data_IF_930762994325
#
_entry.id   IF_930762994325
#
_cell.length_a   1.000
_cell.length_b   1.000
_cell.length_c   1.000
_cell.angle_alpha   90.00
_cell.angle_beta   90.00
_cell.angle_gamma   90.00
#
_symmetry.space_group_name_H-M   'P 1'
#
loop_
_entity.id
_entity.type
_entity.pdbx_description
1 polymer ?
#
# COMPACT_ATOMS: atom_id res chain seq x y z
N UNK A 1 -8.93 10.37 -12.17
CA UNK A 1 -8.11 8.73 -12.31
C UNK A 1 -9.48 7.51 -11.48
N UNK A 2 -9.90 6.58 -12.16
CA UNK A 2 -10.94 5.71 -11.86
C UNK A 2 -9.90 4.61 -11.03
N UNK A 3 -10.48 4.66 -9.97
CA UNK A 3 -9.65 3.94 -8.85
C UNK A 3 -10.51 2.43 -8.82
N UNK A 4 -10.11 1.61 -8.56
CA UNK A 4 -10.34 -0.04 -8.80
C UNK A 4 -11.70 0.23 -7.33
N UNK A 5 -13.02 -0.53 -7.75
CA UNK A 5 -13.84 -0.79 -6.58
C UNK A 5 -13.49 -1.32 -5.29
N UNK A 6 -12.13 -2.12 -4.99
CA UNK A 6 -11.39 -2.71 -3.66
C UNK A 6 -10.72 -1.54 -3.17
N UNK A 7 -10.11 -0.46 -3.77
CA UNK A 7 -9.90 0.75 -3.13
C UNK A 7 -10.46 1.23 -1.85
N UNK A 8 -11.52 1.31 -1.57
CA UNK A 8 -12.16 1.69 -0.42
C UNK A 8 -12.55 0.36 0.59
N UNK A 9 -11.58 -0.49 0.23
CA UNK A 9 -12.09 -1.65 1.28
C UNK A 9 -10.84 -1.53 2.59
N UNK A 10 -11.80 -2.16 3.23
CA UNK A 10 -10.88 -1.98 4.80
C UNK A 10 -9.37 -2.82 4.43
N UNK A 11 -8.29 -2.08 5.06
CA UNK A 11 -6.89 -2.55 5.35
C UNK A 11 -6.60 -3.62 6.40
N UNK A 12 -5.74 -4.63 6.38
CA UNK A 12 -5.83 -5.67 6.48
C UNK A 12 -4.07 -5.39 6.81
N UNK A 13 -3.44 -5.37 8.13
CA UNK A 13 -1.68 -5.29 7.63
C UNK A 13 -1.29 -6.60 8.32
N UNK A 14 -0.16 -6.61 7.52
CA UNK A 14 0.12 -7.95 7.77
C UNK A 14 1.83 -7.82 8.42
N UNK A 15 1.96 -9.31 9.82
CA UNK A 15 3.16 -9.17 9.97
C UNK A 15 4.60 -8.87 9.78
N UNK A 16 4.37 -9.22 8.15
CA UNK A 16 5.35 -8.90 7.18
C UNK A 16 5.42 -7.50 7.17
N UNK A 17 4.48 -6.21 7.14
CA UNK A 17 4.71 -5.48 6.97
C UNK A 17 5.17 -4.50 8.35
N UNK A 18 4.69 -5.01 9.23
CA UNK A 18 4.78 -4.44 10.56
C UNK A 18 6.55 -4.80 10.69
N UNK A 19 7.08 -5.78 10.81
CA UNK A 19 8.53 -5.64 10.47
C UNK A 19 8.88 -4.22 9.71
N UNK A 20 8.52 -3.99 8.42
CA UNK A 20 8.84 -3.37 7.48
C UNK A 20 8.91 -1.98 8.06
N UNK A 21 7.43 -1.73 8.70
CA UNK A 21 6.97 0.00 9.31
C UNK A 21 8.43 0.26 10.48
N UNK A 22 8.57 -0.93 11.04
CA UNK A 22 9.95 -0.83 11.63
C UNK A 22 11.35 -0.62 11.00
N UNK A 23 11.76 -1.35 10.37
CA UNK A 23 12.99 -1.26 9.28
C UNK A 23 12.84 -0.05 8.90
N UNK A 24 12.15 0.27 8.17
CA UNK A 24 11.92 1.68 7.14
C UNK A 24 11.25 3.02 7.47
N UNK A 25 10.92 2.71 9.46
CA UNK A 25 10.60 3.96 10.30
C UNK A 25 9.31 4.99 9.74
N UNK A 26 7.71 4.02 9.11
CA UNK A 26 6.80 4.72 9.49
C UNK A 26 5.95 3.57 9.89
N UNK A 27 4.65 4.37 10.23
CA UNK A 27 3.86 4.02 11.33
C UNK A 27 2.28 4.01 10.29
N UNK A 28 1.08 3.67 11.15
CA UNK A 28 0.22 3.03 10.75
C UNK A 28 -0.53 4.33 10.17
N UNK A 29 -0.21 5.44 10.56
CA UNK A 29 -1.05 6.61 10.71
C UNK A 29 -0.33 7.39 9.05
N UNK A 30 1.20 7.08 8.94
CA UNK A 30 1.78 7.64 7.76
C UNK A 30 1.14 6.81 6.55
N UNK A 31 1.43 5.41 7.04
CA UNK A 31 0.82 4.49 5.80
C UNK A 31 -0.70 4.80 5.20
N UNK A 32 -1.29 5.15 6.12
CA UNK A 32 -3.08 5.83 6.04
C UNK A 32 -2.99 7.05 4.92
N UNK A 33 -2.12 7.75 5.50
CA UNK A 33 -1.78 9.14 4.72
C UNK A 33 -1.32 9.32 3.62
N UNK A 34 -0.24 8.17 3.40
CA UNK A 34 0.06 7.56 2.07
C UNK A 34 -0.53 7.00 0.80
N UNK A 35 -1.75 6.18 1.26
CA UNK A 35 -2.79 5.82 1.00
C UNK A 35 -3.54 6.94 0.37
N UNK A 36 -3.82 7.68 1.06
CA UNK A 36 -4.87 9.70 1.43
C UNK A 36 -4.16 10.28 -0.27
N UNK A 37 -2.55 10.14 -0.03
CA UNK A 37 -1.84 11.26 -1.01
C UNK A 37 -1.58 10.09 -2.29
N UNK A 38 -2.18 9.11 -2.62
CA UNK A 38 -1.59 8.32 -3.68
C UNK A 38 -2.08 8.92 -5.01
N UNK A 39 -1.74 8.75 -6.04
CA UNK A 39 -1.98 9.32 -7.33
C UNK A 39 -1.85 8.79 -8.59
N UNK A 40 -1.48 7.10 -8.43
CA UNK A 40 -1.48 5.91 -9.50
C UNK A 40 -1.51 4.73 -9.01
N UNK A 41 -2.05 3.61 -9.55
CA UNK A 41 -1.73 2.29 -9.08
C UNK A 41 -1.05 1.48 -10.69
N UNK A 42 -0.68 0.35 -10.30
CA UNK A 42 -0.20 -0.44 -11.74
C UNK A 42 -0.17 -2.10 -10.72
N UNK A 43 -0.64 -2.52 -12.06
CA UNK A 43 0.17 -4.07 -11.56
C UNK A 43 1.59 -4.68 -11.15
N UNK A 44 1.47 -5.28 -9.98
CA UNK A 44 2.68 -5.69 -9.89
C UNK A 44 3.18 -6.97 -10.51
N UNK A 45 4.53 -7.59 -10.32
CA UNK A 45 5.46 -8.87 -11.38
C UNK A 45 4.32 -10.00 -10.76
N UNK A 46 4.18 -9.80 -9.62
CA UNK A 46 3.35 -10.89 -9.01
C UNK A 46 1.60 -10.99 -9.13
N UNK A 47 1.23 -12.22 -9.71
CA UNK A 47 -0.36 -11.64 -9.71
C UNK A 47 -1.27 -11.27 -8.61
N UNK A 48 -1.82 -10.65 -9.04
CA UNK A 48 -3.20 -10.42 -7.98
C UNK A 48 -2.55 -9.07 -7.30
N UNK A 49 -1.35 -8.98 -7.36
CA UNK A 49 -1.11 -7.69 -6.56
C UNK A 49 -0.62 -6.30 -7.56
N UNK A 50 -1.14 -5.44 -6.15
CA UNK A 50 -0.78 -3.75 -6.75
C UNK A 50 0.24 -3.17 -6.48
N UNK A 51 0.79 -2.01 -7.07
CA UNK A 51 1.25 -1.15 -6.25
C UNK A 51 0.88 0.30 -6.74
N UNK A 52 0.47 0.95 -5.37
CA UNK A 52 0.18 2.20 -5.46
C UNK A 52 1.42 3.03 -5.26
N UNK A 53 1.18 4.28 -6.31
CA UNK A 53 2.60 4.96 -6.31
C UNK A 53 2.12 6.74 -5.53
N UNK A 54 2.86 6.94 -4.21
CA UNK A 54 2.49 8.13 -3.43
C UNK A 54 3.97 8.64 -2.85
N UNK A 55 3.77 9.54 -1.66
CA UNK A 55 4.86 10.42 -1.09
C UNK A 55 4.80 10.33 0.20
N UNK A 56 5.92 10.34 1.05
CA UNK A 56 6.43 10.01 2.45
C UNK A 56 7.26 10.96 2.57
N UNK A 57 7.23 11.91 3.21
CA UNK A 57 8.41 12.57 4.22
C UNK A 57 8.91 13.33 2.83
N UNK A 58 8.48 13.89 1.94
CA UNK A 58 8.89 14.43 0.65
C UNK A 58 9.42 13.20 -0.54
N UNK A 59 9.76 12.31 0.00
CA UNK A 59 10.08 11.28 -1.16
C UNK A 59 9.02 10.51 -2.11
N UNK A 60 9.19 10.14 -2.98
CA UNK A 60 8.80 8.84 -3.42
C UNK A 60 8.48 7.90 -2.79
N UNK A 61 7.49 6.66 -2.92
CA UNK A 61 7.15 5.62 -2.33
C UNK A 61 6.45 5.01 -2.75
N UNK A 62 6.08 3.50 -2.86
CA UNK A 62 5.44 2.40 -3.35
C UNK A 62 4.86 1.40 -2.30
N UNK A 63 3.48 1.72 -2.01
CA UNK A 63 2.86 0.40 -1.45
C UNK A 63 2.09 -0.26 -2.61
N UNK A 64 2.53 -1.82 -1.69
CA UNK A 64 2.45 -3.12 -2.30
C UNK A 64 0.68 -3.61 -1.63
N UNK A 65 -0.33 -3.78 -2.41
CA UNK A 65 -1.55 -4.34 -1.81
C UNK A 65 -1.80 -5.41 -2.56
N UNK A 66 -2.78 -6.33 -2.00
CA UNK A 66 -3.24 -7.57 -2.53
C UNK A 66 -4.76 -7.40 -2.28
N UNK A 67 -6.20 -6.80 -3.55
CA UNK A 67 -7.46 -7.27 -3.09
C UNK A 67 -7.71 -9.01 -2.45
N UNK A 68 -7.92 -9.09 -1.31
CA UNK A 68 -8.50 -10.02 -1.39
C UNK A 68 -10.72 -10.25 -1.51
N UNK A 69 -10.81 -10.96 -2.39
CA UNK A 69 -12.32 -10.59 -2.80
C UNK A 69 -13.18 -11.51 -1.47
N UNK A 70 -12.62 -12.58 -1.54
CA UNK A 70 -13.24 -13.53 -0.21
C UNK A 70 -13.23 -12.90 1.59
N UNK A 71 -11.99 -12.23 1.61
CA UNK A 71 -12.53 -11.32 2.85
C UNK A 71 -12.88 -9.92 2.68
N UNK A 72 -12.94 -8.98 1.43
CA UNK A 72 -13.53 -7.74 1.38
C UNK A 72 -12.37 -6.66 1.84
N UNK A 73 -11.41 -7.41 1.80
CA UNK A 73 -9.97 -6.22 2.37
C UNK A 73 -8.82 -5.98 1.45
N UNK A 74 -8.61 -5.22 1.53
CA UNK A 74 -7.21 -4.69 1.29
C UNK A 74 -5.65 -5.19 1.70
N UNK A 75 -4.90 -6.03 1.37
CA UNK A 75 -4.05 -6.91 2.57
C UNK A 75 -2.77 -5.73 1.77
N UNK A 76 -2.31 -5.37 3.15
CA UNK A 76 -1.13 -4.23 2.67
C UNK A 76 0.08 -5.11 2.93
N UNK A 77 0.78 -5.37 1.82
CA UNK A 77 2.06 -6.22 1.90
C UNK A 77 3.11 -5.89 2.25
N UNK A 78 3.65 -4.44 1.46
CA UNK A 78 4.48 -4.22 1.92
C UNK A 78 4.80 -1.96 1.48
N UNK A 79 5.35 -1.59 2.13
CA UNK A 79 5.96 -0.24 1.60
C UNK A 79 6.96 -0.13 1.69
N UNK A 80 7.39 0.90 0.41
CA UNK A 80 9.30 1.13 1.02
C UNK A 80 9.39 2.72 -0.27
N UNK A 81 10.22 3.06 0.22
CA UNK A 81 10.99 4.28 -0.81
C UNK A 81 11.33 4.28 -1.93
N UNK A 82 11.22 5.09 -3.07
CA UNK A 82 12.44 4.75 -4.36
C UNK A 82 13.60 5.56 -3.84
N UNK A 83 14.41 5.36 -4.62
CA UNK A 83 15.38 5.96 -4.27
C UNK A 83 15.79 6.72 -5.64
#
# INVERSE_FOLDING_TARGET
MDWPDWWSWDLELTPHLFKRMLDRRFNEVDLRLMLDAATGFRENHEEGRFVFETTHDGRPWEVIVEPSSSERVLIVVTAYPLD
#
